data_IF_212441597851
#
_entry.id   IF_212441597851
#
_cell.length_a   1.000
_cell.length_b   1.000
_cell.length_c   1.000
_cell.angle_alpha   90.00
_cell.angle_beta   90.00
_cell.angle_gamma   90.00
#
_symmetry.space_group_name_H-M   'P 1'
#
loop_
_entity.id
_entity.type
_entity.pdbx_description
1 polymer ?
#
# COMPACT_ATOMS: atom_id res chain seq x y z
N UNK A 1 -44.81 51.81 23.89
CA UNK A 1 -45.28 50.29 23.26
C UNK A 1 -44.27 49.60 22.33
N UNK A 2 -43.32 48.21 22.74
CA UNK A 2 -42.37 48.14 22.30
C UNK A 2 -42.49 46.80 21.26
N UNK A 3 -42.38 46.63 20.07
CA UNK A 3 -42.63 45.61 19.25
C UNK A 3 -41.48 45.07 18.92
N UNK A 4 -41.39 43.67 20.09
CA UNK A 4 -40.61 42.87 19.79
C UNK A 4 -40.81 42.34 18.86
N UNK A 5 -39.68 41.75 17.34
CA UNK A 5 -39.43 41.03 16.80
C UNK A 5 -38.92 39.51 17.25
N UNK A 6 -39.77 38.31 17.17
CA UNK A 6 -39.00 37.30 17.78
C UNK A 6 -38.35 36.71 16.54
N UNK A 7 -36.98 36.41 17.00
CA UNK A 7 -35.67 35.87 16.37
C UNK A 7 -36.52 34.19 15.90
N UNK A 8 -36.71 33.82 15.09
CA UNK A 8 -37.34 32.74 14.12
C UNK A 8 -35.78 32.10 14.46
N UNK A 9 -35.90 31.02 15.42
CA UNK A 9 -34.97 29.80 15.81
C UNK A 9 -34.96 29.02 14.08
N UNK A 10 -34.12 29.37 13.40
CA UNK A 10 -34.00 28.25 12.49
C UNK A 10 -32.73 26.81 13.02
N UNK A 11 -33.71 26.09 13.56
CA UNK A 11 -33.49 24.95 14.05
C UNK A 11 -32.82 24.46 12.57
N UNK A 12 -31.40 24.43 12.56
CA UNK A 12 -30.43 23.48 11.62
C UNK A 12 -31.04 21.70 11.94
N UNK A 13 -31.87 21.21 10.97
CA UNK A 13 -31.56 19.88 10.89
C UNK A 13 -30.43 19.37 10.87
N UNK A 14 -30.07 18.85 11.60
CA UNK A 14 -28.47 17.74 11.74
C UNK A 14 -28.98 16.94 10.54
N UNK A 15 -27.90 16.94 9.80
CA UNK A 15 -27.52 15.87 8.81
C UNK A 15 -27.51 14.48 9.61
N UNK A 16 -28.16 13.56 9.44
CA UNK A 16 -28.12 12.40 10.03
C UNK A 16 -26.76 11.49 10.22
N UNK A 17 -25.87 11.73 8.81
CA UNK A 17 -24.65 11.49 8.39
C UNK A 17 -23.53 12.23 9.50
N UNK A 18 -23.95 13.35 9.65
CA UNK A 18 -22.96 14.96 10.56
C UNK A 18 -23.26 14.10 12.00
N UNK A 19 -24.41 13.54 12.27
CA UNK A 19 -24.54 13.19 13.95
C UNK A 19 -23.55 11.59 14.10
N UNK A 20 -23.95 10.70 13.30
CA UNK A 20 -23.01 9.69 13.77
C UNK A 20 -21.68 9.73 13.25
N UNK A 21 -21.33 10.57 12.51
CA UNK A 21 -19.62 11.12 12.18
C UNK A 21 -19.47 11.53 14.15
N UNK A 22 -19.99 12.58 14.41
CA UNK A 22 -19.70 13.53 15.62
C UNK A 22 -19.89 12.15 17.26
N UNK A 23 -20.99 11.26 16.76
CA UNK A 23 -20.92 9.95 17.89
C UNK A 23 -19.64 9.15 18.05
N UNK A 24 -19.23 8.87 16.69
CA UNK A 24 -17.92 8.31 16.35
C UNK A 24 -16.34 8.90 17.10
N UNK A 25 -16.53 10.36 16.84
CA UNK A 25 -15.43 11.15 17.09
C UNK A 25 -15.35 11.11 18.35
N UNK A 26 -16.32 11.05 18.97
CA UNK A 26 -16.54 11.74 20.51
C UNK A 26 -16.46 10.08 21.53
N UNK A 27 -16.97 8.86 21.11
CA UNK A 27 -17.08 7.67 21.83
C UNK A 27 -14.92 7.18 21.38
N UNK A 28 -14.62 7.81 20.49
CA UNK A 28 -13.12 7.07 19.82
C UNK A 28 -12.38 8.33 21.37
N UNK A 29 -12.89 9.77 21.05
CA UNK A 29 -12.00 10.45 22.13
C UNK A 29 -12.07 10.50 23.79
N UNK A 30 -13.02 9.58 24.19
CA UNK A 30 -13.30 9.39 25.48
C UNK A 30 -11.71 8.33 26.03
N UNK A 31 -10.81 7.68 24.90
CA UNK A 31 -10.31 6.62 25.20
C UNK A 31 -8.78 7.88 24.41
N UNK A 32 -8.87 8.19 23.66
CA UNK A 32 -7.74 8.89 22.99
C UNK A 32 -7.33 10.23 23.51
N UNK A 33 -8.44 11.09 24.00
CA UNK A 33 -8.09 11.90 25.03
C UNK A 33 -7.28 13.58 24.02
N UNK A 34 -7.77 13.18 22.68
CA UNK A 34 -7.05 14.52 21.91
C UNK A 34 -7.84 15.74 21.93
N UNK A 35 -7.96 16.49 21.51
CA UNK A 35 -8.36 17.63 21.07
C UNK A 35 -9.48 17.65 19.87
N UNK A 36 -10.79 17.36 20.08
CA UNK A 36 -12.62 17.66 19.20
C UNK A 36 -12.35 18.83 18.46
N UNK A 37 -11.56 18.74 17.09
CA UNK A 37 -11.80 20.15 16.05
C UNK A 37 -12.10 19.76 14.86
N UNK A 38 -13.24 20.56 14.07
CA UNK A 38 -13.41 20.12 12.79
C UNK A 38 -14.01 18.97 11.98
N UNK A 39 -14.50 18.06 13.07
CA UNK A 39 -14.73 16.71 13.07
C UNK A 39 -13.68 15.85 12.72
N UNK A 40 -12.72 16.04 13.25
CA UNK A 40 -11.90 15.23 13.50
C UNK A 40 -10.86 15.47 14.99
N UNK A 41 -10.23 13.91 15.21
CA UNK A 41 -9.51 14.31 16.30
C UNK A 41 -8.08 14.63 16.53
N UNK A 42 -7.67 16.09 17.12
CA UNK A 42 -6.35 16.48 17.08
C UNK A 42 -5.41 15.96 18.12
N UNK A 43 -4.47 15.57 18.33
CA UNK A 43 -3.22 14.56 19.14
C UNK A 43 -1.92 15.40 18.84
N UNK A 44 -1.96 16.91 19.58
CA UNK A 44 -0.68 17.54 19.28
C UNK A 44 0.53 16.83 20.05
N UNK A 45 0.53 16.25 21.18
CA UNK A 45 1.63 15.95 22.01
C UNK A 45 2.21 14.91 21.24
N UNK A 46 1.51 13.93 19.97
CA UNK A 46 2.07 12.91 19.08
C UNK A 46 2.06 13.51 17.73
N UNK A 47 1.69 14.49 17.45
CA UNK A 47 1.58 15.43 15.90
C UNK A 47 0.34 14.17 15.13
N UNK A 48 -0.84 13.93 15.75
CA UNK A 48 -1.66 13.11 14.92
C UNK A 48 -2.76 13.78 14.22
N UNK A 49 -3.41 13.48 13.78
CA UNK A 49 -5.24 14.01 12.91
C UNK A 49 -5.56 12.96 12.79
N UNK A 50 -6.57 12.46 13.35
CA UNK A 50 -7.76 11.36 13.23
C UNK A 50 -9.01 12.07 12.47
N UNK A 51 -9.04 11.72 10.97
CA UNK A 51 -10.18 12.12 10.35
C UNK A 51 -11.23 10.85 9.61
N UNK A 52 -12.43 11.03 9.68
CA UNK A 52 -13.08 9.65 9.40
C UNK A 52 -14.36 9.54 8.18
N UNK A 53 -14.38 8.72 7.68
CA UNK A 53 -15.47 9.23 6.39
C UNK A 53 -16.56 7.78 6.95
N UNK A 54 -17.97 7.77 6.79
CA UNK A 54 -18.61 6.45 7.79
C UNK A 54 -19.35 6.49 5.83
N UNK A 55 -18.71 5.38 5.55
CA UNK A 55 -19.62 4.54 4.35
C UNK A 55 -20.50 3.87 4.55
N UNK A 56 -21.17 3.25 5.60
CA UNK A 56 -22.74 2.86 5.91
C UNK A 56 -22.98 2.61 6.89
N UNK A 57 -24.30 2.93 7.57
CA UNK A 57 -25.36 3.09 8.68
C UNK A 57 -26.32 2.51 8.75
N UNK A 58 -26.83 1.43 8.80
CA UNK A 58 -27.87 0.96 8.62
C UNK A 58 -28.14 -0.17 9.63
N UNK A 59 -29.78 -0.48 9.77
CA UNK A 59 -30.15 -1.39 10.39
C UNK A 59 -31.41 -2.29 9.68
N UNK A 60 -30.37 -3.36 9.80
CA UNK A 60 -31.39 -4.82 8.78
C UNK A 60 -31.37 -6.35 9.13
N UNK A 61 -33.02 -6.64 9.42
CA UNK A 61 -32.66 -7.86 10.11
C UNK A 61 -32.72 -7.67 11.55
N UNK A 62 -32.58 -6.68 11.80
CA UNK A 62 -32.21 -6.85 13.83
C UNK A 62 -31.02 -6.63 14.40
N UNK A 63 -29.87 -5.94 13.04
CA UNK A 63 -28.73 -5.77 13.18
C UNK A 63 -28.34 -4.74 12.73
N UNK A 64 -27.75 -3.92 13.55
CA UNK A 64 -27.20 -2.58 13.12
C UNK A 64 -25.79 -2.75 12.86
N UNK A 65 -25.32 -2.24 11.60
CA UNK A 65 -24.17 -2.15 10.76
C UNK A 65 -23.89 -0.95 11.12
N UNK A 66 -22.26 -0.57 10.98
CA UNK A 66 -21.62 0.44 11.03
C UNK A 66 -20.65 0.60 10.00
N UNK A 67 -20.09 1.05 8.80
CA UNK A 67 -18.68 0.87 8.61
C UNK A 67 -17.89 1.99 8.56
N UNK A 68 -17.02 2.45 9.28
CA UNK A 68 -16.27 3.59 9.00
C UNK A 68 -14.38 3.37 8.21
N UNK A 69 -14.28 4.24 7.81
CA UNK A 69 -12.52 4.55 6.98
C UNK A 69 -12.02 5.79 8.03
N UNK A 70 -10.97 4.74 9.02
CA UNK A 70 -10.55 6.00 9.45
C UNK A 70 -9.35 6.32 8.68
N UNK A 71 -8.99 7.85 8.99
CA UNK A 71 -8.18 8.38 8.21
C UNK A 71 -6.79 9.33 8.75
N UNK A 72 -5.44 8.32 9.26
CA UNK A 72 -5.29 8.96 10.46
C UNK A 72 -3.46 9.51 9.53
N UNK A 73 -3.51 10.93 9.66
CA UNK A 73 -2.42 11.51 9.66
C UNK A 73 -1.39 12.30 10.59
N UNK A 74 -0.26 12.22 10.09
CA UNK A 74 0.62 12.93 11.13
C UNK A 74 2.07 13.61 11.02
N UNK A 75 1.82 14.82 11.75
CA UNK A 75 2.82 15.64 11.70
C UNK A 75 4.18 15.73 11.53
N UNK A 76 4.77 14.15 12.36
CA UNK A 76 5.96 13.47 11.95
C UNK A 76 5.75 12.72 10.91
N UNK A 77 4.95 11.72 10.61
CA UNK A 77 5.04 10.93 9.41
C UNK A 77 5.18 12.11 7.95
N UNK A 78 5.44 13.27 8.38
CA UNK A 78 5.16 14.29 7.81
C UNK A 78 5.52 14.89 6.52
N UNK A 79 4.83 15.56 5.56
CA UNK A 79 4.77 15.73 4.47
C UNK A 79 4.97 14.64 3.48
N UNK A 80 5.86 13.76 3.58
CA UNK A 80 6.61 12.89 2.68
C UNK A 80 6.11 11.02 2.57
N UNK A 81 5.49 11.01 4.08
CA UNK A 81 4.72 9.34 3.99
C UNK A 81 3.23 9.65 3.80
N UNK A 82 2.41 8.16 3.79
CA UNK A 82 0.93 8.43 3.33
C UNK A 82 0.49 8.18 4.51
N UNK A 83 -1.08 8.74 4.70
CA UNK A 83 -2.15 8.43 5.81
C UNK A 83 -2.00 7.36 5.82
N UNK A 84 -2.61 6.58 7.67
CA UNK A 84 -2.80 5.06 7.16
C UNK A 84 -4.87 5.26 7.22
N UNK A 85 -4.74 4.76 6.04
CA UNK A 85 -6.31 4.59 5.74
C UNK A 85 -6.68 3.00 5.73
N UNK A 86 -7.57 3.18 7.18
CA UNK A 86 -8.10 1.32 7.83
C UNK A 86 -9.61 1.84 7.46
N UNK A 87 -10.07 0.95 6.79
CA UNK A 87 -11.83 0.42 6.92
C UNK A 87 -12.01 -0.65 7.93
N UNK A 88 -12.88 -0.05 8.83
CA UNK A 88 -13.52 -0.53 10.09
C UNK A 88 -14.94 -1.05 9.89
N UNK A 89 -15.61 -2.34 9.66
CA UNK A 89 -16.99 -2.52 9.67
C UNK A 89 -17.50 -3.14 11.54
N UNK A 90 -18.11 -3.03 11.74
CA UNK A 90 -18.76 -2.79 13.12
C UNK A 90 -20.45 -3.59 13.15
N UNK A 91 -21.09 -4.39 13.74
CA UNK A 91 -21.93 -5.09 13.93
C UNK A 91 -22.15 -5.14 14.68
N UNK A 92 -23.61 -4.72 15.33
CA UNK A 92 -24.52 -4.85 16.92
C UNK A 92 -25.79 -5.02 16.75
N UNK A 93 -26.66 -4.97 17.71
CA UNK A 93 -27.84 -5.24 18.40
C UNK A 93 -28.83 -3.75 18.04
N UNK A 94 -27.72 -2.44 18.11
CA UNK A 94 -28.26 -1.65 18.65
C UNK A 94 -27.07 -0.74 17.90
N UNK A 95 -27.03 0.77 17.57
CA UNK A 95 -26.32 1.80 17.05
C UNK A 95 -25.34 1.55 18.11
N UNK A 96 -25.07 2.04 19.60
CA UNK A 96 -24.26 1.65 20.82
C UNK A 96 -23.57 0.92 20.59
N UNK A 97 -23.96 -0.87 20.65
CA UNK A 97 -23.48 -1.59 20.61
C UNK A 97 -22.18 -1.83 19.23
N UNK A 98 -22.62 -1.52 18.08
CA UNK A 98 -22.03 -1.04 16.80
C UNK A 98 -20.85 -0.22 17.06
N UNK A 99 -21.18 1.03 17.66
CA UNK A 99 -20.60 2.03 17.92
C UNK A 99 -18.95 2.06 18.76
N UNK A 100 -19.54 1.03 19.75
CA UNK A 100 -18.57 0.25 20.74
C UNK A 100 -17.18 -0.41 20.23
N UNK A 101 -18.33 -1.90 19.45
CA UNK A 101 -17.29 -2.08 18.78
C UNK A 101 -16.48 -1.41 17.69
N UNK A 102 -16.74 -0.60 16.99
CA UNK A 102 -16.29 0.32 16.26
C UNK A 102 -14.64 0.91 16.57
N UNK A 103 -15.49 1.38 17.82
CA UNK A 103 -13.98 2.41 18.64
C UNK A 103 -12.94 1.34 19.26
N UNK A 104 -13.65 -0.12 20.35
CA UNK A 104 -12.76 -0.64 20.22
C UNK A 104 -11.57 -1.28 19.15
N UNK A 105 -12.29 -1.84 18.38
CA UNK A 105 -11.99 -2.39 17.10
C UNK A 105 -10.30 -1.26 16.62
N UNK A 106 -10.66 0.16 16.22
CA UNK A 106 -9.85 0.83 16.00
C UNK A 106 -8.86 1.04 16.95
N UNK A 107 -9.00 0.83 18.24
CA UNK A 107 -8.15 1.35 19.40
C UNK A 107 -6.85 0.24 19.56
N UNK A 108 -7.32 -1.56 19.72
CA UNK A 108 -7.02 -2.32 19.80
C UNK A 108 -6.04 -2.43 18.17
N UNK A 109 -6.81 -2.37 17.17
CA UNK A 109 -5.46 -2.45 15.95
C UNK A 109 -4.78 -1.27 15.74
N UNK A 110 -5.08 0.10 15.80
CA UNK A 110 -4.89 1.25 15.13
C UNK A 110 -3.98 1.82 16.13
N UNK A 111 -4.59 2.28 17.42
CA UNK A 111 -4.06 3.73 18.07
C UNK A 111 -3.38 2.50 19.25
N UNK A 112 -3.51 1.57 19.46
CA UNK A 112 -2.39 1.10 21.20
C UNK A 112 -0.80 0.36 20.24
N UNK A 113 -0.80 0.28 18.81
CA UNK A 113 0.22 0.09 18.55
C UNK A 113 1.12 1.20 18.39
N UNK A 114 0.40 2.75 17.97
CA UNK A 114 0.45 3.44 17.63
C UNK A 114 1.60 4.47 19.03
N UNK A 115 0.70 4.19 19.81
CA UNK A 115 0.86 5.12 21.73
C UNK A 115 2.20 3.60 22.37
N UNK A 116 2.40 2.50 22.19
CA UNK A 116 3.63 1.84 21.91
C UNK A 116 4.62 2.40 21.60
N UNK A 117 4.92 2.65 20.27
CA UNK A 117 5.64 3.53 19.23
C UNK A 117 6.36 4.76 19.92
N UNK A 118 4.82 5.96 20.78
CA UNK A 118 5.14 6.69 21.02
C UNK A 118 5.97 6.47 22.51
N UNK A 119 5.63 5.44 23.36
CA UNK A 119 6.10 5.53 24.99
C UNK A 119 7.29 4.80 24.71
N UNK A 120 7.56 4.75 24.07
CA UNK A 120 9.07 3.43 23.25
C UNK A 120 8.94 2.23 24.74
N UNK A 121 7.88 1.90 23.77
CA UNK A 121 7.57 0.72 24.78
C UNK A 121 8.31 -1.25 23.95
N UNK A 122 8.39 -2.08 24.20
CA UNK A 122 9.14 -3.40 24.04
C UNK A 122 9.10 -3.14 22.78
N UNK A 123 9.91 -2.77 21.65
CA UNK A 123 10.34 -3.00 20.49
C UNK A 123 10.99 -4.35 20.08
N UNK A 124 10.59 -5.02 18.87
CA UNK A 124 11.39 -6.33 18.29
C UNK A 124 12.41 -5.46 17.09
N UNK A 125 13.32 -5.80 17.61
CA UNK A 125 14.66 -5.49 16.40
C UNK A 125 14.06 -5.91 14.89
N UNK A 126 14.31 -5.29 14.03
CA UNK A 126 14.62 -5.60 12.39
C UNK A 126 15.59 -5.05 11.86
N UNK A 127 16.77 -5.98 11.23
CA UNK A 127 17.45 -4.88 10.34
C UNK A 127 17.12 -5.43 8.80
N UNK A 128 17.69 -4.26 7.89
CA UNK A 128 17.53 -4.64 6.98
C UNK A 128 19.30 -4.46 6.26
N UNK A 129 19.23 -5.23 5.14
CA UNK A 129 20.47 -4.69 4.35
C UNK A 129 20.45 -4.94 2.79
N UNK A 130 20.38 -4.02 1.98
CA UNK A 130 19.87 -4.00 0.44
C UNK A 130 20.78 -3.12 -0.59
N UNK A 131 20.99 -3.57 -1.58
CA UNK A 131 22.02 -2.65 -2.14
C UNK A 131 23.38 -1.32 -1.65
N UNK A 132 24.01 -2.47 -0.54
CA UNK A 132 25.08 -1.69 0.08
C UNK A 132 24.36 -0.94 1.05
N UNK A 133 23.21 -0.53 1.48
CA UNK A 133 22.26 0.32 2.31
C UNK A 133 21.91 -0.66 3.63
N UNK A 134 22.18 -0.15 5.11
CA UNK A 134 21.97 -1.02 5.92
C UNK A 134 20.86 -0.09 6.82
N UNK A 135 19.94 -0.55 7.40
CA UNK A 135 18.81 0.18 8.47
C UNK A 135 18.67 -0.85 9.69
N UNK A 136 18.62 -0.20 10.77
CA UNK A 136 18.38 -0.56 11.74
C UNK A 136 16.53 -0.25 11.95
N UNK A 137 15.43 -0.97 12.98
CA UNK A 137 14.19 -0.74 13.05
C UNK A 137 13.88 -1.28 14.12
N UNK A 138 12.86 -0.35 14.60
CA UNK A 138 11.99 -1.06 16.43
C UNK A 138 10.76 -1.07 15.38
N UNK A 139 10.41 -2.34 15.49
CA UNK A 139 8.86 -3.17 15.32
C UNK A 139 8.30 -2.87 16.78
N UNK A 140 7.13 -2.21 16.58
CA UNK A 140 5.83 -2.01 17.50
C UNK A 140 4.61 -2.88 17.12
N UNK A 141 4.23 -4.12 17.85
CA UNK A 141 3.08 -4.60 17.50
C UNK A 141 2.27 -5.03 18.78
N UNK A 142 0.94 -5.17 18.77
CA UNK A 142 -0.31 -5.80 19.62
C UNK A 142 -1.39 -6.77 19.41
N UNK A 143 -1.63 -6.91 20.62
CA UNK A 143 -2.53 -8.19 20.17
C UNK A 143 -4.05 -8.49 18.53
N UNK A 144 -4.15 -9.87 18.16
CA UNK A 144 -5.05 -10.01 16.83
C UNK A 144 -6.30 -9.36 17.30
N UNK A 145 -6.36 -8.47 16.64
CA UNK A 145 -8.10 -8.33 16.56
C UNK A 145 -9.15 -9.47 16.09
N UNK A 146 -9.80 -10.45 16.63
CA UNK A 146 -10.64 -11.31 16.21
C UNK A 146 -12.31 -10.95 16.01
N UNK A 147 -12.85 -11.44 14.72
CA UNK A 147 -13.99 -11.48 15.01
C UNK A 147 -15.11 -12.38 14.09
N UNK A 148 -16.20 -12.71 14.72
CA UNK A 148 -17.03 -13.87 14.42
C UNK A 148 -16.94 -14.95 15.45
N UNK A 149 -15.52 -15.48 15.88
CA UNK A 149 -15.28 -16.43 16.42
C UNK A 149 -15.10 -15.94 17.95
N UNK A 150 -15.68 -15.64 19.19
CA UNK A 150 -15.57 -15.24 20.35
C UNK A 150 -14.17 -16.80 21.43
N UNK A 151 -14.16 -17.71 20.82
CA UNK A 151 -13.85 -18.50 21.71
C UNK A 151 -12.78 -19.12 20.90
N UNK A 152 -12.24 -18.86 19.59
CA UNK A 152 -10.74 -18.82 18.99
C UNK A 152 -9.99 -18.08 19.51
N UNK A 153 -8.59 -18.42 19.52
CA UNK A 153 -7.73 -17.66 20.47
C UNK A 153 -6.66 -17.39 19.01
N UNK A 154 -6.14 -15.99 18.21
CA UNK A 154 -5.68 -15.90 17.42
C UNK A 154 -4.26 -16.27 18.05
N UNK A 155 -3.54 -16.54 16.92
CA UNK A 155 -2.20 -16.54 17.06
C UNK A 155 -1.18 -15.21 16.90
N UNK A 156 -0.13 -14.47 16.98
CA UNK A 156 -0.10 -13.03 16.78
C UNK A 156 0.66 -13.33 15.16
N UNK A 157 0.13 -12.71 13.90
CA UNK A 157 0.21 -13.30 12.90
C UNK A 157 1.67 -12.29 12.47
N UNK A 158 1.93 -11.34 13.00
CA UNK A 158 3.04 -10.58 12.09
C UNK A 158 4.43 -11.70 12.32
N UNK A 159 4.49 -12.83 13.57
CA UNK A 159 5.40 -13.77 13.74
C UNK A 159 5.58 -14.78 12.50
N UNK A 160 4.70 -14.95 11.63
CA UNK A 160 4.48 -15.81 10.46
C UNK A 160 5.46 -14.76 9.64
N UNK A 161 5.34 -13.78 9.62
CA UNK A 161 6.07 -13.05 8.17
C UNK A 161 7.67 -12.25 8.58
N UNK A 162 7.64 -12.24 9.96
CA UNK A 162 8.67 -11.31 11.22
C UNK A 162 10.23 -11.53 10.60
N UNK A 163 10.55 -13.20 10.17
CA UNK A 163 11.92 -13.77 9.42
C UNK A 163 12.20 -12.94 8.30
N UNK A 164 11.10 -12.45 7.62
CA UNK A 164 11.34 -12.01 5.71
C UNK A 164 11.36 -10.02 5.55
N UNK A 165 10.10 -9.57 6.80
CA UNK A 165 9.96 -8.22 6.52
C UNK A 165 11.06 -7.84 6.41
N UNK A 166 12.21 -7.63 6.77
CA UNK A 166 13.36 -6.75 6.35
C UNK A 166 13.66 -6.72 5.01
N UNK A 167 13.12 -7.37 3.97
CA UNK A 167 13.40 -7.86 2.51
C UNK A 167 12.39 -6.58 1.94
N UNK A 168 11.39 -5.88 2.86
CA UNK A 168 10.36 -5.22 2.37
C UNK A 168 10.75 -3.94 2.90
N UNK A 169 11.42 -3.71 3.64
CA UNK A 169 11.96 -2.23 4.57
C UNK A 169 13.16 -2.08 3.70
N UNK A 170 12.57 -0.65 3.69
CA UNK A 170 13.75 0.48 2.89
C UNK A 170 14.10 1.91 3.55
N UNK A 171 14.81 2.94 2.92
CA UNK A 171 14.77 4.40 3.64
C UNK A 171 14.09 4.86 4.58
N UNK A 172 12.37 4.79 4.23
CA UNK A 172 11.45 5.34 4.95
C UNK A 172 11.50 5.33 6.18
N UNK A 173 11.29 6.50 7.07
CA UNK A 173 11.25 6.72 8.53
C UNK A 173 10.62 5.62 9.11
N UNK A 174 9.16 5.50 8.62
CA UNK A 174 8.25 4.92 9.22
C UNK A 174 7.74 3.99 7.84
N UNK A 175 7.37 2.77 9.04
CA UNK A 175 6.18 1.37 7.84
C UNK A 175 5.54 1.28 8.76
N UNK A 176 4.05 0.84 8.33
CA UNK A 176 2.86 -0.11 8.91
C UNK A 176 2.59 -1.27 8.51
N UNK A 177 2.70 -2.18 8.61
CA UNK A 177 1.94 -3.88 8.13
C UNK A 177 0.39 -3.65 8.78
N UNK A 178 -0.40 -3.74 8.22
CA UNK A 178 -1.27 -4.33 8.21
C UNK A 178 -1.96 -6.51 7.97
N UNK A 179 -1.93 -6.61 8.32
CA UNK A 179 -2.66 -8.43 8.47
C UNK A 179 -4.11 -8.64 7.99
N UNK A 180 -4.96 -8.69 7.46
CA UNK A 180 -6.16 -9.12 7.12
C UNK A 180 -6.30 -10.54 6.63
N UNK A 181 -6.83 -11.83 7.70
CA UNK A 181 -7.43 -13.09 7.20
C UNK A 181 -8.58 -12.67 7.21
N UNK A 182 -9.55 -13.36 6.69
CA UNK A 182 -10.41 -13.58 6.40
C UNK A 182 -11.11 -15.42 5.61
N UNK A 183 -11.77 -15.61 6.70
CA UNK A 183 -12.30 -17.59 5.87
C UNK A 183 -14.05 -17.23 6.37
N UNK A 184 -14.68 -17.36 5.08
CA UNK A 184 -16.24 -16.66 5.07
C UNK A 184 -16.87 -18.19 4.88
N UNK A 185 -17.36 -18.83 5.79
CA UNK A 185 -18.90 -19.94 5.61
C UNK A 185 -19.87 -19.50 4.58
N UNK A 186 -20.12 -20.18 3.36
CA UNK A 186 -21.39 -20.32 2.54
C UNK A 186 -22.06 -21.33 2.93
N UNK A 187 -23.48 -20.93 3.99
CA UNK A 187 -24.52 -21.51 4.09
C UNK A 187 -25.05 -22.69 2.87
N UNK A 188 -25.06 -23.84 3.07
CA UNK A 188 -25.64 -24.60 2.21
C UNK A 188 -24.71 -24.96 0.88
N UNK A 189 -23.67 -24.54 0.71
CA UNK A 189 -22.56 -25.16 -0.19
C UNK A 189 -21.53 -25.59 0.47
N UNK A 190 -20.81 -26.95 -0.62
CA UNK A 190 -19.82 -27.04 0.03
C UNK A 190 -18.65 -26.43 -0.93
N UNK A 191 -18.14 -25.42 0.48
CA UNK A 191 -16.98 -24.77 0.21
C UNK A 191 -16.66 -23.51 1.40
N UNK A 192 -15.61 -23.04 1.42
CA UNK A 192 -15.07 -21.22 2.43
C UNK A 192 -14.75 -21.06 1.22
N UNK A 193 -14.72 -19.71 1.19
CA UNK A 193 -13.99 -18.44 0.92
C UNK A 193 -12.98 -17.44 1.14
N UNK A 194 -11.75 -17.88 1.04
CA UNK A 194 -10.79 -17.45 1.91
C UNK A 194 -10.14 -16.28 1.66
N UNK A 195 -9.50 -15.47 2.26
CA UNK A 195 -9.37 -13.74 1.79
C UNK A 195 -8.00 -13.93 2.74
N UNK A 196 -7.05 -13.35 2.19
CA UNK A 196 -5.45 -13.21 2.60
C UNK A 196 -5.07 -11.69 2.11
N UNK A 197 -4.81 -10.66 2.84
CA UNK A 197 -4.12 -9.50 2.70
C UNK A 197 -3.07 -9.05 3.30
N UNK A 198 -2.17 -8.71 3.23
CA UNK A 198 -0.80 -8.54 3.84
C UNK A 198 -0.23 -7.00 2.85
N UNK A 199 -0.38 -5.84 3.39
CA UNK A 199 0.17 -4.74 3.32
C UNK A 199 1.23 -4.05 4.35
N UNK A 200 2.13 -3.57 3.35
CA UNK A 200 3.14 -2.86 3.51
C UNK A 200 2.86 -1.08 3.17
N UNK A 201 2.58 0.02 4.57
CA UNK A 201 2.44 1.05 3.78
C UNK A 201 1.10 1.48 2.80
N UNK A 202 0.14 0.36 3.11
CA UNK A 202 -0.99 -0.09 2.12
C UNK A 202 -0.98 -0.70 0.92
N UNK A 203 0.12 -0.52 0.51
CA UNK A 203 0.91 -1.60 -0.67
C UNK A 203 0.86 -2.87 -0.21
N UNK A 204 -0.23 -3.66 -1.51
CA UNK A 204 0.15 -5.33 -1.30
C UNK A 204 0.80 -5.92 -1.48
N UNK A 205 1.39 -6.99 -0.62
CA UNK A 205 2.66 -7.91 -0.72
C UNK A 205 2.36 -9.38 -0.63
N UNK A 206 2.32 -10.08 -2.10
CA UNK A 206 1.38 -11.30 -2.66
C UNK A 206 2.28 -12.53 -1.98
N UNK A 207 3.84 -12.10 -2.09
CA UNK A 207 4.56 -13.32 -1.72
C UNK A 207 4.53 -13.31 0.17
N UNK A 208 3.63 -12.18 0.62
CA UNK A 208 3.27 -12.24 2.29
C UNK A 208 2.35 -12.96 2.21
N UNK A 209 1.32 -12.71 1.83
CA UNK A 209 -0.08 -13.87 1.60
C UNK A 209 0.14 -14.82 1.77
N UNK A 210 1.20 -15.51 0.83
CA UNK A 210 1.72 -16.87 0.55
C UNK A 210 1.39 -17.41 1.79
N UNK A 211 2.25 -16.68 3.27
CA UNK A 211 2.59 -17.36 3.96
C UNK A 211 1.67 -18.00 5.20
N UNK A 212 0.38 -17.07 4.75
CA UNK A 212 -0.73 -17.44 6.29
C UNK A 212 -1.75 -18.35 5.48
N UNK A 213 -1.47 -18.98 4.02
CA UNK A 213 -2.25 -19.86 3.86
C UNK A 213 -2.44 -21.33 4.96
N UNK A 214 -1.14 -21.89 4.82
CA UNK A 214 -0.95 -22.61 5.83
C UNK A 214 -2.14 -22.67 6.90
N UNK A 215 -1.57 -21.67 7.62
CA UNK A 215 -2.52 -20.75 9.43
C UNK A 215 -3.99 -21.01 8.58
N UNK A 216 -4.46 -20.23 7.60
CA UNK A 216 -6.10 -20.19 7.20
C UNK A 216 -6.75 -21.72 6.85
N UNK A 217 -5.82 -22.13 6.34
CA UNK A 217 -6.10 -23.47 5.87
C UNK A 217 -7.27 -24.24 7.22
N UNK A 218 -5.62 -24.21 7.97
CA UNK A 218 -5.93 -24.91 9.69
C UNK A 218 -7.10 -24.58 10.31
N UNK A 219 -7.86 -23.89 10.16
CA UNK A 219 -9.11 -22.85 10.48
C UNK A 219 -10.32 -24.37 10.30
N UNK A 220 -11.23 -24.28 11.50
CA UNK A 220 -11.92 -25.27 11.22
C UNK A 220 -12.93 -24.65 10.53
N UNK A 221 -13.91 -25.31 9.53
CA UNK A 221 -15.13 -25.36 8.64
C UNK A 221 -16.16 -24.40 9.48
N UNK A 222 -16.71 -23.21 9.25
CA UNK A 222 -17.65 -22.76 10.23
C UNK A 222 -18.86 -22.22 9.06
N UNK A 223 -19.77 -21.79 9.50
CA UNK A 223 -21.37 -21.31 8.74
C UNK A 223 -21.07 -19.85 9.14
N UNK A 224 -20.06 -19.15 9.19
CA UNK A 224 -19.91 -18.00 9.53
C UNK A 224 -18.63 -17.45 9.12
N UNK A 225 -18.86 -15.77 9.10
CA UNK A 225 -17.36 -15.21 8.90
C UNK A 225 -16.57 -15.19 10.01
N UNK A 226 -15.40 -15.86 9.77
CA UNK A 226 -14.27 -15.24 10.79
C UNK A 226 -13.11 -14.40 10.44
N UNK A 227 -13.08 -13.10 10.87
CA UNK A 227 -11.62 -12.51 10.51
C UNK A 227 -10.76 -12.51 11.82
N UNK A 228 -9.83 -12.28 11.42
CA UNK A 228 -8.21 -11.60 12.58
C UNK A 228 -7.39 -11.02 11.76
N UNK A 229 -7.41 -9.57 12.50
CA UNK A 229 -6.52 -8.41 12.08
C UNK A 229 -5.56 -8.13 13.02
N UNK A 230 -4.90 -8.00 11.79
CA UNK A 230 -3.54 -7.35 13.19
C UNK A 230 -2.62 -6.00 12.63
N UNK A 231 -2.22 -4.83 13.12
CA UNK A 231 -1.25 -3.90 13.11
C UNK A 231 0.03 -3.66 13.52
N UNK A 232 1.02 -3.26 12.72
CA UNK A 232 2.02 -2.82 13.46
C UNK A 232 2.80 -2.06 12.90
N UNK A 233 3.88 -1.54 13.54
CA UNK A 233 4.25 -0.45 13.06
C UNK A 233 5.79 -0.52 13.50
N UNK A 234 6.52 0.19 12.66
CA UNK A 234 8.12 0.01 12.39
C UNK A 234 8.77 1.48 12.21
N UNK A 235 9.73 1.62 13.11
CA UNK A 235 10.51 2.77 13.09
C UNK A 235 11.85 2.61 12.59
N UNK A 236 11.78 3.16 11.70
CA UNK A 236 13.45 3.40 11.37
C UNK A 236 14.13 4.24 12.86
N UNK A 237 15.55 3.40 12.93
CA UNK A 237 16.45 4.34 13.60
C UNK A 237 17.02 4.98 13.55
N UNK A 238 17.45 5.15 11.85
CA UNK A 238 17.80 6.81 11.39
C UNK A 238 17.05 7.72 11.61
N UNK A 239 17.99 9.26 12.13
CA UNK A 239 16.91 10.08 12.74
C UNK A 239 16.32 10.72 11.93
N UNK A 240 17.04 10.92 10.22
CA UNK A 240 16.50 11.63 9.24
C UNK A 240 16.39 10.81 8.01
N UNK A 241 15.35 11.01 7.52
CA UNK A 241 15.05 10.66 5.83
C UNK A 241 15.95 11.35 5.09
N UNK A 242 17.04 10.66 4.40
CA UNK A 242 18.32 11.27 3.35
C UNK A 242 17.86 10.30 2.08
N UNK A 243 15.97 10.84 1.68
CA UNK A 243 15.60 10.47 0.30
C UNK A 243 15.29 12.64 0.07
N UNK A 244 16.27 11.94 -1.48
CA UNK A 244 16.26 13.43 -1.51
C UNK A 244 15.25 13.82 -2.63
N UNK A 245 14.12 13.33 -2.66
CA UNK A 245 12.70 13.53 -3.14
C UNK A 245 11.07 13.20 -2.36
N UNK A 246 10.50 14.42 -2.57
CA UNK A 246 8.95 13.91 -1.86
C UNK A 246 8.11 12.94 -2.76
N UNK A 247 6.98 12.40 -2.20
CA UNK A 247 6.01 11.81 -3.29
C UNK A 247 5.43 13.14 -4.41
N UNK A 248 5.65 14.28 -3.62
CA UNK A 248 4.38 15.04 -4.51
C UNK A 248 5.89 15.63 -5.72
N UNK A 249 6.93 15.50 -5.71
CA UNK A 249 7.28 15.36 -6.39
C UNK A 249 7.66 14.22 -7.79
N UNK A 250 7.85 13.36 -7.11
CA UNK A 250 7.32 11.67 -8.09
C UNK A 250 6.23 11.93 -8.80
N UNK A 251 4.93 12.14 -7.92
CA UNK A 251 3.74 12.18 -8.81
C UNK A 251 3.87 13.38 -9.76
N UNK A 252 4.38 15.00 -9.53
CA UNK A 252 4.63 16.27 -11.04
C UNK A 252 5.46 15.32 -11.73
N UNK A 253 6.45 14.63 -11.64
CA UNK A 253 7.50 14.34 -12.68
C UNK A 253 6.81 13.51 -13.58
N UNK A 254 6.28 12.45 -12.50
CA UNK A 254 5.37 11.08 -13.70
C UNK A 254 4.28 12.05 -14.40
N UNK A 255 3.69 12.37 -14.03
CA UNK A 255 2.98 13.95 -14.75
C UNK A 255 3.24 14.31 -16.22
N UNK A 256 4.16 14.89 -15.65
CA UNK A 256 4.80 15.55 -16.62
C UNK A 256 5.74 14.41 -17.70
N UNK A 257 6.16 13.18 -17.55
CA UNK A 257 6.38 12.50 -18.29
C UNK A 257 5.58 11.84 -19.27
N UNK A 258 4.46 11.85 -18.77
CA UNK A 258 3.55 10.90 -19.63
C UNK A 258 3.39 11.78 -21.36
N UNK A 259 3.22 12.69 -21.21
CA UNK A 259 3.05 13.63 -22.46
C UNK A 259 3.86 13.12 -23.60
N UNK A 260 5.09 13.60 -22.90
CA UNK A 260 6.23 13.44 -23.48
C UNK A 260 6.77 11.91 -24.06
N UNK A 261 6.38 10.79 -23.24
CA UNK A 261 6.32 9.70 -23.79
C UNK A 261 5.03 9.17 -24.74
N UNK A 262 3.78 9.43 -24.68
CA UNK A 262 2.76 9.26 -25.62
C UNK A 262 3.18 9.66 -26.87
N UNK A 263 3.96 10.52 -26.94
CA UNK A 263 4.59 11.19 -28.53
C UNK A 263 5.80 10.60 -28.93
N UNK A 264 6.49 9.84 -27.94
CA UNK A 264 7.96 9.49 -28.22
C UNK A 264 7.95 8.24 -29.32
N UNK A 265 8.43 8.26 -30.34
CA UNK A 265 7.98 7.11 -31.72
C UNK A 265 9.38 6.81 -32.09
N UNK A 266 10.37 7.88 -31.85
CA UNK A 266 11.77 7.38 -31.81
C UNK A 266 12.86 7.74 -31.43
N UNK A 267 14.07 6.63 -31.44
CA UNK A 267 15.31 6.74 -30.43
C UNK A 267 15.76 8.58 -30.69
N UNK A 268 16.00 9.18 -31.44
CA UNK A 268 16.28 10.53 -31.12
C UNK A 268 15.09 11.29 -30.54
N UNK A 269 13.73 11.15 -30.36
CA UNK A 269 12.84 11.64 -29.48
C UNK A 269 13.14 11.43 -27.98
N UNK A 270 13.29 10.07 -28.02
CA UNK A 270 13.79 9.27 -26.58
C UNK A 270 14.90 9.86 -26.01
N UNK A 271 15.72 10.28 -26.66
CA UNK A 271 17.16 10.54 -25.64
C UNK A 271 16.70 12.38 -26.21
N UNK A 272 16.00 13.28 -26.76
CA UNK A 272 15.41 14.15 -26.28
C UNK A 272 14.53 14.05 -25.34
N UNK A 273 13.69 13.83 -24.74
CA UNK A 273 12.83 13.24 -23.72
C UNK A 273 13.27 12.76 -22.48
N UNK A 274 14.46 12.29 -22.53
CA UNK A 274 15.40 11.64 -21.48
C UNK A 274 16.46 13.67 -21.13
N UNK A 275 17.04 13.78 -21.98
CA UNK A 275 17.75 15.30 -21.63
C UNK A 275 16.95 16.19 -20.88
N UNK A 276 15.62 16.28 -21.63
CA UNK A 276 14.16 17.15 -21.19
C UNK A 276 13.62 17.24 -19.75
N UNK A 277 13.62 15.75 -19.59
CA UNK A 277 13.20 15.14 -17.91
C UNK A 277 14.21 14.93 -17.39
N UNK A 278 15.89 14.88 -17.65
CA UNK A 278 17.00 14.88 -16.86
C UNK A 278 17.35 16.72 -15.93
N UNK A 279 17.12 17.51 -16.94
CA UNK A 279 16.85 18.92 -17.10
C UNK A 279 15.67 19.25 -15.80
N UNK A 280 14.46 18.96 -15.58
CA UNK A 280 13.68 19.20 -15.50
C UNK A 280 13.68 18.69 -13.86
N UNK A 281 13.76 17.30 -13.62
CA UNK A 281 13.61 16.89 -12.68
C UNK A 281 15.38 17.55 -11.69
N UNK A 282 16.28 17.19 -12.10
CA UNK A 282 17.70 17.75 -11.17
C UNK A 282 18.04 16.52 -10.81
N UNK A 283 17.63 15.24 -10.59
CA UNK A 283 17.63 14.62 -9.75
C UNK A 283 17.42 12.97 -11.26
N UNK A 284 19.02 12.65 -11.91
CA UNK A 284 19.30 11.79 -12.53
C UNK A 284 18.76 10.53 -12.31
N UNK A 285 18.48 9.93 -11.07
CA UNK A 285 18.17 8.73 -11.07
C UNK A 285 16.77 8.58 -10.85
N UNK A 286 16.27 9.86 -10.21
CA UNK A 286 14.72 9.11 -10.30
C UNK A 286 14.01 9.62 -11.49
N UNK A 287 14.51 10.71 -12.17
CA UNK A 287 14.04 10.41 -14.01
C UNK A 287 14.45 9.30 -14.74
N UNK A 288 15.62 8.79 -14.27
CA UNK A 288 15.58 6.97 -14.92
C UNK A 288 14.39 6.06 -14.36
N UNK A 289 14.60 6.39 -12.97
CA UNK A 289 13.08 5.46 -12.10
C UNK A 289 11.74 5.15 -13.11
N UNK A 290 11.68 7.14 -13.19
CA UNK A 290 10.42 7.16 -13.82
C UNK A 290 10.23 7.21 -15.37
N UNK A 291 11.38 7.15 -16.25
CA UNK A 291 11.15 6.59 -17.57
C UNK A 291 11.32 5.03 -17.86
N UNK A 292 12.18 4.59 -16.84
CA UNK A 292 11.81 3.21 -16.93
C UNK A 292 10.27 2.35 -16.35
N UNK A 293 10.18 3.07 -15.28
CA UNK A 293 9.08 1.93 -14.79
C UNK A 293 7.92 2.80 -15.69
N UNK A 294 7.84 3.82 -15.99
CA UNK A 294 5.82 4.28 -16.56
C UNK A 294 5.82 3.10 -17.83
N UNK A 295 6.65 2.40 -18.67
CA UNK A 295 6.61 1.94 -19.37
C UNK A 295 5.68 0.53 -18.98
N UNK A 296 6.86 -0.20 -17.85
CA UNK A 296 7.02 -1.72 -17.24
C UNK A 296 5.28 -1.75 -16.58
N UNK A 297 5.12 -0.42 -15.62
CA UNK A 297 3.43 -0.61 -14.38
C UNK A 297 2.78 -0.32 -15.52
N UNK A 298 2.61 0.44 -16.77
CA UNK A 298 0.79 0.32 -17.57
C UNK A 298 0.98 -0.82 -18.31
N UNK A 299 2.27 -1.73 -18.89
CA UNK A 299 2.04 -2.84 -19.70
C UNK A 299 0.95 -3.93 -18.27
N UNK A 300 2.22 -3.86 -16.84
CA UNK A 300 0.94 -4.70 -16.11
C UNK A 300 -0.36 -4.36 -15.90
N UNK A 301 -1.14 -2.72 -16.15
CA UNK A 301 -2.41 -2.82 -15.62
C UNK A 301 -2.89 -2.60 -16.93
N UNK A 302 -2.21 -3.13 -18.12
CA UNK A 302 -3.12 -2.91 -19.02
C UNK A 302 -3.40 -4.71 -19.81
N UNK A 303 -2.31 -5.46 -19.22
CA UNK A 303 -2.49 -6.82 -19.63
C UNK A 303 -2.95 -7.23 -18.40
N UNK A 304 -2.78 -7.16 -17.26
CA UNK A 304 -3.46 -7.82 -15.91
C UNK A 304 -2.45 -8.87 -15.44
N UNK A 305 -0.86 -9.37 -15.92
CA UNK A 305 -1.08 -10.26 -15.80
C UNK A 305 -0.62 -10.77 -13.96
N UNK A 306 -0.43 -11.86 -13.71
CA UNK A 306 0.18 -11.72 -12.05
C UNK A 306 1.90 -11.47 -11.92
N UNK A 307 1.85 -10.55 -10.81
CA UNK A 307 3.62 -10.17 -10.77
C UNK A 307 4.16 -10.42 -9.14
N UNK A 308 5.25 -10.64 -9.14
CA UNK A 308 5.78 -10.83 -7.34
C UNK A 308 5.92 -9.40 -7.22
N UNK A 309 6.51 -9.19 -5.83
CA UNK A 309 7.41 -8.33 -5.19
C UNK A 309 8.40 -7.64 -5.54
N UNK A 310 9.36 -7.87 -6.42
CA UNK A 310 10.74 -8.54 -6.47
C UNK A 310 10.79 -7.08 -7.80
N UNK A 311 12.07 -6.69 -7.50
CA UNK A 311 13.01 -5.73 -8.86
C UNK A 311 14.14 -6.35 -8.58
N UNK A 312 14.57 -6.00 -9.57
CA UNK A 312 16.24 -6.70 -10.07
C UNK A 312 16.97 -5.48 -10.47
N UNK A 313 18.03 -5.65 -9.95
CA UNK A 313 19.06 -3.95 -10.41
C UNK A 313 19.98 -4.91 -11.09
N UNK A 314 20.52 -4.38 -12.26
CA UNK A 314 21.79 -5.26 -13.55
C UNK A 314 22.09 -4.24 -13.05
N UNK A 315 23.59 -4.31 -12.37
CA UNK A 315 24.65 -4.08 -12.45
C UNK A 315 25.54 -4.58 -13.70
N UNK A 316 26.23 -3.63 -13.65
CA UNK A 316 27.04 -3.62 -15.63
C UNK A 316 28.53 -4.40 -14.15
N UNK A 317 29.15 -5.97 -14.75
CA UNK A 317 29.85 -6.60 -14.43
C UNK A 317 31.30 -6.01 -14.02
N UNK A 318 32.21 -6.12 -12.91
CA UNK A 318 33.08 -5.10 -12.87
C UNK A 318 34.39 -5.39 -14.33
N UNK A 319 34.44 -4.68 -14.63
CA UNK A 319 35.76 -5.14 -16.44
C UNK A 319 36.61 -5.35 -15.37
N UNK A 320 36.98 -7.37 -15.82
CA UNK A 320 38.15 -7.26 -15.42
C UNK A 320 38.88 -7.42 -16.49
N UNK A 321 40.29 -6.63 -16.70
CA UNK A 321 41.09 -6.03 -17.78
C UNK A 321 41.30 -7.48 -18.50
N UNK A 322 41.17 -8.04 -19.67
CA UNK A 322 41.48 -8.77 -20.50
C UNK A 322 40.61 -10.25 -20.50
N UNK A 323 38.92 -10.15 -20.25
CA UNK A 323 38.02 -10.94 -20.50
C UNK A 323 37.15 -10.66 -21.60
N UNK A 324 37.05 -11.51 -22.08
CA UNK A 324 36.02 -11.28 -23.41
C UNK A 324 34.17 -10.85 -22.45
N UNK A 325 33.68 -10.43 -23.05
CA UNK A 325 32.62 -9.66 -22.79
C UNK A 325 31.40 -10.71 -22.39
N UNK A 326 31.44 -12.01 -22.48
CA UNK A 326 30.93 -12.98 -23.14
C UNK A 326 30.67 -14.49 -22.34
N UNK A 327 31.77 -14.97 -21.20
CA UNK A 327 31.87 -15.65 -20.79
C UNK A 327 31.07 -16.04 -19.66
N UNK A 328 30.67 -16.87 -18.99
CA UNK A 328 29.51 -16.90 -18.21
C UNK A 328 29.61 -16.37 -16.82
N UNK A 329 30.55 -16.22 -16.45
CA UNK A 329 31.45 -15.39 -15.24
C UNK A 329 31.06 -13.88 -15.44
N UNK A 330 31.07 -13.31 -16.69
CA UNK A 330 30.86 -11.91 -16.64
C UNK A 330 29.20 -11.10 -16.82
N UNK A 331 28.20 -12.43 -16.59
CA UNK A 331 27.29 -12.33 -16.67
C UNK A 331 26.61 -11.27 -15.52
N UNK A 332 25.93 -10.17 -15.35
CA UNK A 332 25.63 -9.36 -14.47
C UNK A 332 24.54 -10.18 -13.55
N UNK A 333 25.02 -10.24 -12.22
CA UNK A 333 24.44 -10.72 -11.50
C UNK A 333 22.96 -10.00 -11.04
N UNK A 334 21.78 -10.26 -10.73
CA UNK A 334 20.86 -9.20 -10.29
C UNK A 334 21.10 -9.27 -8.94
N UNK A 335 20.89 -8.07 -8.97
CA UNK A 335 20.61 -7.73 -7.20
C UNK A 335 19.39 -7.74 -7.37
N UNK A 336 18.25 -8.10 -6.20
CA UNK A 336 17.17 -8.63 -5.96
C UNK A 336 16.79 -7.29 -4.61
N UNK A 337 15.92 -6.92 -4.82
CA UNK A 337 14.85 -6.09 -3.60
C UNK A 337 13.76 -6.18 -4.11
N UNK A 338 12.57 -5.74 -2.98
CA UNK A 338 11.13 -5.08 -3.02
C UNK A 338 10.93 -4.02 -3.25
N UNK A 339 9.99 -4.09 -4.95
CA UNK A 339 9.27 -2.61 -4.90
C UNK A 339 9.07 -1.40 -3.87
N UNK A 340 8.88 -2.31 -2.46
CA UNK A 340 8.07 -1.65 -1.70
C UNK A 340 9.89 -0.88 -0.81
N UNK A 341 10.64 -0.95 -1.63
CA UNK A 341 11.48 -0.65 -1.13
C UNK A 341 12.38 0.62 -2.17
N UNK A 342 11.87 0.77 -3.33
CA UNK A 342 11.91 1.39 -4.15
C UNK A 342 10.65 2.60 -4.11
N UNK A 343 11.35 4.31 -3.68
CA UNK A 343 10.10 4.79 -3.01
C UNK A 343 8.82 5.48 -4.13
N UNK A 344 9.99 5.22 -5.51
CA UNK A 344 9.07 6.48 -6.32
C UNK A 344 8.09 5.12 -6.95
N UNK A 345 8.62 3.73 -7.07
CA UNK A 345 7.79 2.66 -7.73
C UNK A 345 5.97 2.87 -7.72
N UNK A 346 5.82 3.11 -5.85
CA UNK A 346 4.43 3.25 -6.04
C UNK A 346 4.18 4.38 -5.99
N UNK A 347 3.96 5.14 -6.30
CA UNK A 347 3.92 6.86 -6.65
C UNK A 347 3.94 7.15 -7.94
N UNK A 348 4.62 5.86 -8.96
CA UNK A 348 4.52 6.18 -10.33
C UNK A 348 2.82 5.27 -10.55
N UNK A 349 3.53 4.54 -9.92
CA UNK A 349 1.83 3.58 -10.01
C UNK A 349 0.42 4.67 -10.02
N UNK A 350 0.74 5.03 -8.71
CA UNK A 350 -0.81 5.57 -8.58
C UNK A 350 -0.55 6.84 -9.41
N UNK A 351 0.18 7.75 -9.95
CA UNK A 351 -0.24 8.36 -10.97
C UNK A 351 -0.84 8.01 -12.76
N UNK A 352 -0.22 6.85 -12.47
CA UNK A 352 -0.37 5.44 -14.05
C UNK A 352 -1.90 5.31 -13.99
N UNK A 353 -2.25 4.90 -12.68
CA UNK A 353 -3.79 4.52 -11.99
C UNK A 353 -4.80 5.77 -12.21
N UNK A 354 -4.47 6.78 -11.78
CA UNK A 354 -5.11 8.36 -11.91
C UNK A 354 -4.94 8.32 -13.23
N UNK A 355 -4.13 8.31 -14.12
CA UNK A 355 -4.00 8.74 -15.84
C UNK A 355 -4.95 7.40 -16.65
N UNK A 356 -5.06 6.82 -16.46
CA UNK A 356 -5.99 5.28 -16.71
C UNK A 356 -7.38 5.61 -16.63
N UNK A 357 -7.46 5.92 -15.30
CA UNK A 357 -9.23 6.18 -14.86
C UNK A 357 -10.07 7.29 -14.94
N UNK A 358 -9.10 8.43 -14.94
CA UNK A 358 -9.62 9.60 -14.46
C UNK A 358 -9.12 10.60 -15.56
N UNK A 359 -7.87 10.36 -16.91
CA UNK A 359 -7.78 11.04 -17.78
C UNK A 359 -8.30 10.01 -18.84
N UNK A 360 -8.04 8.90 -18.96
CA UNK A 360 -8.66 8.25 -19.52
C UNK A 360 -8.45 8.13 -21.38
N UNK A 361 -7.13 8.22 -21.53
CA UNK A 361 -6.41 8.91 -22.86
C UNK A 361 -6.58 7.89 -23.51
N UNK A 362 -6.42 8.19 -25.07
CA UNK A 362 -6.79 7.51 -26.00
C UNK A 362 -5.95 6.42 -26.24
N UNK A 363 -6.45 5.30 -26.52
CA UNK A 363 -5.51 3.60 -26.79
C UNK A 363 -4.37 3.66 -27.26
N UNK A 364 -3.82 4.44 -28.38
CA UNK A 364 -3.22 4.43 -29.01
C UNK A 364 -1.92 5.12 -28.70
N UNK A 365 -2.16 6.51 -27.53
CA UNK A 365 -1.20 6.75 -26.66
C UNK A 365 -0.53 5.84 -25.77
N UNK A 366 -1.82 4.94 -24.96
CA UNK A 366 -1.20 4.12 -23.83
C UNK A 366 -0.15 3.31 -24.24
N UNK A 367 -0.76 2.92 -25.84
CA UNK A 367 -0.07 1.71 -26.47
C UNK A 367 1.39 2.02 -26.95
N UNK A 368 1.89 3.00 -27.61
CA UNK A 368 2.89 3.60 -27.79
C UNK A 368 3.55 3.73 -26.54
N UNK A 369 3.38 3.95 -25.26
CA UNK A 369 4.45 3.97 -24.15
C UNK A 369 4.35 2.42 -23.55
N UNK A 370 3.47 1.90 -23.90
CA UNK A 370 3.84 0.20 -23.40
C UNK A 370 4.43 -0.79 -24.46
N UNK A 371 4.60 -0.56 -25.60
CA UNK A 371 5.41 -1.24 -26.11
C UNK A 371 7.28 -0.83 -26.01
N UNK A 372 7.54 0.07 -25.18
CA UNK A 372 8.84 0.13 -24.72
C UNK A 372 9.12 -0.55 -23.40
N UNK A 373 8.12 -1.28 -23.06
CA UNK A 373 8.08 -2.53 -21.91
C UNK A 373 8.93 -3.29 -22.45
N UNK A 374 10.10 -3.93 -21.65
CA UNK A 374 10.61 -5.38 -21.77
C UNK A 374 9.49 -6.28 -21.90
N UNK A 375 8.98 -6.47 -20.48
CA UNK A 375 7.44 -6.95 -20.03
C UNK A 375 6.79 -7.51 -20.82
N UNK A 376 6.15 -6.06 -21.24
CA UNK A 376 4.72 -6.27 -21.93
C UNK A 376 5.65 -7.10 -23.91
N UNK A 377 6.75 -7.17 -24.09
CA UNK A 377 7.02 -7.51 -25.43
C UNK A 377 7.52 -8.96 -25.49
N UNK A 378 7.83 -9.46 -24.31
CA UNK A 378 8.09 -10.77 -24.00
C UNK A 378 6.72 -11.43 -23.70
N UNK A 379 5.79 -11.23 -22.66
CA UNK A 379 4.79 -11.68 -22.01
C UNK A 379 3.82 -11.96 -24.07
N UNK A 380 3.93 -10.54 -24.84
CA UNK A 380 3.30 -11.03 -25.59
C UNK A 380 3.33 -11.66 -26.69
N UNK A 381 4.42 -12.39 -26.94
CA UNK A 381 5.01 -13.99 -27.41
C UNK A 381 4.30 -14.81 -26.90
N UNK A 382 3.76 -15.23 -25.77
CA UNK A 382 3.18 -16.79 -25.46
C UNK A 382 1.70 -16.00 -25.23
N UNK A 383 1.08 -14.97 -25.15
CA UNK A 383 -0.44 -14.72 -24.88
C UNK A 383 -1.14 -15.42 -26.48
N UNK A 384 -1.95 -16.01 -26.00
CA UNK A 384 -2.69 -16.99 -27.54
C UNK A 384 -1.89 -18.16 -27.72
N UNK A 385 -0.80 -18.85 -27.61
CA UNK A 385 -0.33 -19.67 -27.92
C UNK A 385 -1.07 -21.32 -27.02
N UNK A 386 -1.60 -21.81 -27.80
CA UNK A 386 -2.14 -23.17 -27.01
C UNK A 386 -1.93 -23.42 -25.78
N UNK A 387 -2.33 -23.97 -24.97
CA UNK A 387 -2.17 -24.56 -23.39
C UNK A 387 -2.95 -25.84 -23.60
N UNK A 388 -2.25 -26.83 -23.18
CA UNK A 388 -2.77 -27.90 -22.98
C UNK A 388 -3.29 -28.50 -21.64
N UNK A 389 -2.40 -27.98 -20.89
CA UNK A 389 -2.65 -28.06 -19.24
C UNK A 389 -4.66 -26.98 -19.17
N UNK A 390 -4.31 -25.86 -19.38
CA UNK A 390 -5.74 -25.10 -19.29
C UNK A 390 -6.64 -25.54 -20.15
N UNK A 391 -6.52 -25.94 -21.08
CA UNK A 391 -7.73 -26.45 -22.58
C UNK A 391 -8.54 -25.30 -22.86
N UNK A 392 -7.59 -23.59 -22.64
CA UNK A 392 -7.15 -22.70 -23.81
C UNK A 392 -6.08 -22.46 -23.93
N UNK A 393 -6.38 -21.29 -24.87
CA UNK A 393 -5.32 -20.23 -25.28
C UNK A 393 -4.64 -19.77 -24.06
N UNK A 394 -3.64 -19.48 -23.81
CA UNK A 394 -2.70 -18.54 -22.83
C UNK A 394 -3.07 -17.21 -22.85
N UNK A 395 -4.17 -16.82 -21.88
CA UNK A 395 -3.98 -15.07 -21.23
C UNK A 395 -3.38 -14.89 -20.38
N UNK A 396 -2.99 -12.99 -20.43
CA UNK A 396 -2.16 -12.45 -19.46
C UNK A 396 -2.58 -12.62 -18.27
N UNK A 397 -3.33 -13.06 -17.54
CA UNK A 397 -3.80 -13.53 -16.25
C UNK A 397 -3.17 -14.76 -15.44
N UNK A 398 -2.88 -15.80 -16.69
CA UNK A 398 -2.18 -17.01 -16.19
C UNK A 398 -1.03 -17.17 -16.38
N UNK A 399 -0.18 -16.17 -16.85
CA UNK A 399 1.22 -15.55 -16.53
C UNK A 399 1.83 -15.04 -15.44
N UNK A 400 2.82 -15.22 -14.86
CA UNK A 400 3.70 -14.71 -13.87
C UNK A 400 4.96 -14.21 -13.97
N UNK A 401 5.08 -12.79 -13.56
CA UNK A 401 6.40 -11.99 -13.71
C UNK A 401 6.83 -12.30 -12.28
N UNK A 402 8.23 -12.66 -11.51
CA UNK A 402 8.38 -12.39 -10.50
C UNK A 402 8.76 -11.31 -9.91
N UNK A 403 9.78 -10.67 -11.07
CA UNK A 403 9.48 -8.72 -10.94
C UNK A 403 10.36 -8.01 -12.35
N UNK A 404 10.82 -6.77 -11.59
CA UNK A 404 10.83 -6.23 -13.14
C UNK A 404 12.65 -6.10 -12.89
N UNK A 405 12.88 -6.25 -14.00
CA UNK A 405 14.43 -6.13 -14.22
C UNK A 405 14.86 -4.69 -14.96
N UNK A 406 15.89 -3.83 -14.24
CA UNK A 406 16.19 -2.84 -15.22
C UNK A 406 17.61 -2.43 -14.39
N UNK A 407 17.98 -1.24 -15.59
CA UNK A 407 19.76 -0.46 -15.50
C UNK A 407 19.72 0.76 -15.21
N UNK A 408 20.34 0.87 -14.54
CA UNK A 408 20.42 2.37 -14.21
C UNK A 408 22.05 2.71 -14.46
N UNK A 409 22.32 3.36 -15.42
CA UNK A 409 23.62 3.97 -15.62
C UNK A 409 24.25 5.09 -14.92
N UNK A 410 24.16 5.32 -13.66
CA UNK A 410 24.26 6.49 -12.47
C UNK A 410 25.35 5.96 -11.62
N UNK A 411 26.57 6.30 -11.64
CA UNK A 411 27.59 6.43 -10.44
C UNK A 411 26.64 6.78 -9.16
N UNK A 412 27.47 5.79 -8.15
CA UNK A 412 26.59 5.88 -6.63
C UNK A 412 25.14 5.98 -7.08
N UNK A 413 24.51 5.04 -7.98
CA UNK A 413 22.71 5.00 -7.87
C UNK A 413 22.61 4.24 -6.44
N UNK A 414 21.60 4.95 -5.56
CA UNK A 414 20.92 4.52 -4.56
C UNK A 414 19.45 4.38 -5.03
N UNK A 415 18.95 3.03 -4.19
CA UNK A 415 17.86 2.74 -4.13
C UNK A 415 17.18 3.31 -2.57
N UNK A 416 16.50 4.50 -2.87
CA UNK A 416 15.53 5.31 -1.23
C UNK A 416 13.99 4.28 -1.12
#
# INVERSE_FOLDING_TARGET
>A
MAIFNKKKNIEMKSNPQTDVRQSILEKLNENIKGTLYDNAILIPRFGYTIDIQVVKHEEKDGIYTLQTIFIIKNDYLSEKDEPIIEPIAAQGKDFDSALKMLTESFEALIWKPIKMMFDKGKALPVSSNYLGQHYDYDLYVNSVVLMGDPERKPAMLIYYIKDVLSSFLGSKKYYWVRIFLARQGTKGTEGYKQNIEVRINGIVCPSLNKRFQPYLDSWKDQDITVVEKQFAFIVNKEEEDLCPFTKEQVVEYTRKALPLMENCKSQEEAIKMKEEMDRYIGNPALSAEIRIFIPEILAKLTLGYNEGDDLFLLQPSPKTEGTEENTEENKPVPIRFAKTQLRSYYYIQQVLLDYLSRTRPDKEKVKNIVFNSVTFRELRKHIGEPNEKLGRPVEAKDLFVPGTAYRISIPDYKVW
#
